data_IF_354920541144
#
_entry.id   IF_354920541144
#
_cell.length_a   1.000
_cell.length_b   1.000
_cell.length_c   1.000
_cell.angle_alpha   90.00
_cell.angle_beta   90.00
_cell.angle_gamma   90.00
#
_symmetry.space_group_name_H-M   'P 1'
#
loop_
_entity.id
_entity.type
_entity.pdbx_description
1 polymer ?
2 non-polymer ?
3 non-polymer ?
4 non-polymer ?
5 water ?
#
# COMPACT_ATOMS: atom_id res chain seq x y z
N UNK A 1 -19.07 -5.15 -4.19
CA UNK A 1 -17.78 -5.46 -3.58
C UNK A 1 -17.13 -6.66 -4.23
N UNK A 2 -17.63 -7.06 -5.39
CA UNK A 2 -17.12 -8.26 -6.06
C UNK A 2 -15.70 -8.07 -6.61
N UNK A 3 -15.42 -6.89 -7.15
CA UNK A 3 -14.15 -6.64 -7.82
C UNK A 3 -12.95 -6.76 -6.87
N UNK A 4 -11.93 -7.54 -7.28
CA UNK A 4 -10.72 -7.66 -6.48
C UNK A 4 -10.00 -6.33 -6.42
N UNK A 5 -9.19 -6.13 -5.38
CA UNK A 5 -8.36 -4.93 -5.28
C UNK A 5 -7.47 -4.81 -6.52
N UNK A 6 -7.17 -3.57 -6.92
CA UNK A 6 -6.35 -3.34 -8.09
C UNK A 6 -4.92 -2.98 -7.66
N UNK A 7 -4.77 -2.60 -6.39
CA UNK A 7 -3.46 -2.26 -5.83
C UNK A 7 -3.37 -2.91 -4.46
N UNK A 8 -2.22 -3.53 -4.18
CA UNK A 8 -1.96 -4.01 -2.83
C UNK A 8 -0.65 -3.43 -2.33
N UNK A 9 -0.68 -2.87 -1.11
CA UNK A 9 0.50 -2.25 -0.51
C UNK A 9 1.00 -3.16 0.59
N UNK A 10 2.26 -3.57 0.48
CA UNK A 10 2.84 -4.52 1.43
C UNK A 10 3.93 -3.87 2.28
N UNK A 11 3.73 -3.82 3.59
CA UNK A 11 4.74 -3.30 4.50
C UNK A 11 5.86 -4.31 4.72
N UNK A 12 6.74 -4.45 3.74
CA UNK A 12 7.86 -5.42 3.87
C UNK A 12 8.85 -5.00 4.96
N UNK A 13 8.81 -3.72 5.34
CA UNK A 13 9.52 -3.29 6.54
C UNK A 13 8.89 -2.03 7.09
N UNK A 14 8.93 -1.85 8.39
CA UNK A 14 8.15 -0.79 9.04
C UNK A 14 8.97 0.47 9.35
N UNK A 15 10.29 0.36 9.33
CA UNK A 15 11.12 1.51 9.67
C UNK A 15 11.36 2.38 8.45
N UNK A 16 11.44 3.68 8.67
CA UNK A 16 11.95 4.60 7.67
C UNK A 16 13.14 5.37 8.23
N UNK A 17 14.08 5.75 7.37
CA UNK A 17 15.28 6.45 7.84
C UNK A 17 15.03 7.92 8.15
N UNK A 18 13.90 8.43 7.68
CA UNK A 18 13.59 9.83 7.92
C UNK A 18 12.62 10.02 9.09
N UNK A 19 12.44 11.27 9.50
CA UNK A 19 11.73 11.58 10.71
C UNK A 19 10.67 12.64 10.46
N UNK A 20 10.10 12.65 9.26
CA UNK A 20 9.19 13.72 8.83
C UNK A 20 8.06 13.96 9.84
N UNK A 21 8.00 15.18 10.36
CA UNK A 21 7.05 15.47 11.43
C UNK A 21 5.60 15.38 10.96
N UNK A 22 5.38 15.57 9.66
CA UNK A 22 4.05 15.46 9.09
C UNK A 22 3.64 14.01 8.88
N UNK A 23 4.57 13.08 9.10
CA UNK A 23 4.31 11.66 8.89
C UNK A 23 4.01 10.91 10.19
N UNK A 24 2.99 10.03 10.16
CA UNK A 24 2.60 9.13 11.25
C UNK A 24 3.77 8.47 11.98
N UNK A 25 4.83 8.10 11.25
CA UNK A 25 6.07 7.66 11.87
C UNK A 25 6.57 8.63 12.94
N UNK A 26 6.40 9.93 12.69
CA UNK A 26 6.77 10.95 13.65
C UNK A 26 5.55 11.78 14.07
N UNK A 27 4.99 11.49 15.24
CA UNK A 27 5.58 10.51 16.15
C UNK A 27 4.54 9.51 16.67
N UNK A 33 7.16 -5.37 14.24
CA UNK A 33 8.62 -5.51 14.24
C UNK A 33 9.23 -4.69 13.10
N UNK A 34 10.56 -4.77 12.96
CA UNK A 34 11.25 -4.08 11.89
C UNK A 34 10.94 -4.64 10.51
N UNK A 35 11.15 -5.95 10.31
CA UNK A 35 10.95 -6.50 8.98
C UNK A 35 9.94 -7.62 8.86
N UNK A 36 9.29 -7.67 7.71
CA UNK A 36 8.33 -8.74 7.48
C UNK A 36 9.03 -10.10 7.42
N UNK A 37 8.51 -11.07 8.16
CA UNK A 37 8.96 -12.46 8.06
C UNK A 37 8.90 -12.92 6.60
N UNK A 38 10.04 -13.40 6.05
CA UNK A 38 10.02 -13.89 4.67
C UNK A 38 9.00 -15.00 4.45
N UNK A 39 8.75 -15.79 5.47
CA UNK A 39 7.70 -16.80 5.42
C UNK A 39 6.33 -16.15 5.23
N UNK A 40 6.12 -15.00 5.86
CA UNK A 40 4.82 -14.31 5.73
C UNK A 40 4.69 -13.73 4.34
N UNK A 41 5.78 -13.18 3.80
CA UNK A 41 5.76 -12.66 2.45
C UNK A 41 5.53 -13.79 1.45
N UNK A 42 6.10 -14.97 1.72
CA UNK A 42 5.85 -16.11 0.84
C UNK A 42 4.37 -16.52 0.81
N UNK A 43 3.71 -16.60 1.97
CA UNK A 43 2.30 -16.99 1.91
C UNK A 43 1.46 -15.93 1.21
N UNK A 44 1.84 -14.66 1.33
CA UNK A 44 1.14 -13.61 0.57
C UNK A 44 1.31 -13.82 -0.93
N UNK A 45 2.53 -14.14 -1.36
CA UNK A 45 2.79 -14.44 -2.76
C UNK A 45 1.93 -15.61 -3.25
N UNK A 46 1.81 -16.65 -2.43
CA UNK A 46 1.04 -17.83 -2.78
C UNK A 46 -0.43 -17.50 -2.91
N UNK A 47 -0.92 -16.61 -2.06
CA UNK A 47 -2.32 -16.22 -2.10
C UNK A 47 -2.60 -15.37 -3.31
N UNK A 48 -1.69 -14.42 -3.57
CA UNK A 48 -1.84 -13.53 -4.72
C UNK A 48 -1.69 -14.34 -5.99
N UNK A 49 -0.84 -15.36 -5.94
CA UNK A 49 -0.67 -16.23 -7.09
C UNK A 49 -1.93 -17.05 -7.38
N UNK A 50 -2.59 -17.51 -6.32
CA UNK A 50 -3.82 -18.30 -6.46
C UNK A 50 -4.97 -17.45 -7.06
N UNK A 51 -4.79 -16.14 -7.06
CA UNK A 51 -5.78 -15.23 -7.65
C UNK A 51 -5.37 -14.78 -9.05
N UNK A 52 -4.22 -15.25 -9.54
CA UNK A 52 -3.64 -14.74 -10.79
C UNK A 52 -3.60 -13.19 -10.76
N UNK A 53 -3.20 -12.65 -9.61
CA UNK A 53 -3.22 -11.20 -9.40
C UNK A 53 -2.43 -10.43 -10.46
N UNK A 54 -3.09 -9.47 -11.10
CA UNK A 54 -2.50 -8.73 -12.22
C UNK A 54 -2.63 -7.23 -12.05
N UNK A 55 -2.79 -6.77 -10.80
CA UNK A 55 -2.87 -5.34 -10.54
C UNK A 55 -1.51 -4.81 -10.12
N UNK A 56 -1.50 -3.69 -9.42
CA UNK A 56 -0.25 -3.12 -8.94
C UNK A 56 0.11 -3.65 -7.56
N UNK A 57 1.41 -3.84 -7.32
CA UNK A 57 1.89 -4.17 -5.99
C UNK A 57 2.98 -3.18 -5.58
N UNK A 58 2.81 -2.55 -4.42
CA UNK A 58 3.86 -1.69 -3.84
C UNK A 58 4.37 -2.24 -2.50
N UNK A 59 5.55 -1.77 -2.08
CA UNK A 59 6.28 -2.37 -0.95
C UNK A 59 6.52 -1.42 0.21
N UNK A 60 5.67 -0.43 0.33
CA UNK A 60 5.75 0.46 1.44
C UNK A 60 4.41 0.41 2.14
N UNK A 61 4.39 1.00 3.31
CA UNK A 61 3.17 1.40 4.00
C UNK A 61 3.56 2.74 4.61
N UNK A 62 4.35 2.71 5.67
CA UNK A 62 4.92 3.95 6.22
C UNK A 62 6.40 3.76 6.51
N UNK A 63 7.01 2.84 5.78
CA UNK A 63 8.44 2.59 5.92
C UNK A 63 9.13 2.73 4.58
N UNK A 64 10.47 2.69 4.62
CA UNK A 64 11.27 2.81 3.41
C UNK A 64 11.60 1.42 2.89
N UNK A 65 11.09 1.07 1.70
CA UNK A 65 11.31 -0.30 1.21
C UNK A 65 12.78 -0.62 0.93
N UNK A 66 13.59 0.35 0.54
CA UNK A 66 15.01 0.08 0.28
C UNK A 66 15.81 -0.26 1.54
N UNK A 67 15.16 -0.15 2.70
CA UNK A 67 15.77 -0.54 3.95
C UNK A 67 15.54 -2.03 4.23
N UNK A 68 14.62 -2.63 3.48
CA UNK A 68 14.29 -4.03 3.69
C UNK A 68 15.46 -4.89 3.24
N UNK A 69 15.99 -5.71 4.13
CA UNK A 69 17.17 -6.49 3.78
C UNK A 69 16.85 -7.61 2.80
N UNK A 70 15.57 -7.96 2.68
CA UNK A 70 15.12 -9.02 1.80
C UNK A 70 14.44 -8.48 0.55
N UNK A 71 14.63 -7.19 0.28
CA UNK A 71 13.91 -6.57 -0.84
C UNK A 71 14.12 -7.28 -2.19
N UNK A 72 15.36 -7.60 -2.54
CA UNK A 72 15.63 -8.24 -3.83
C UNK A 72 14.89 -9.57 -3.94
N UNK A 73 14.97 -10.36 -2.88
CA UNK A 73 14.27 -11.63 -2.77
C UNK A 73 12.77 -11.42 -2.99
N UNK A 74 12.20 -10.46 -2.26
CA UNK A 74 10.78 -10.18 -2.34
C UNK A 74 10.36 -9.72 -3.74
N UNK A 75 11.16 -8.87 -4.35
CA UNK A 75 10.86 -8.43 -5.71
C UNK A 75 10.98 -9.58 -6.72
N UNK A 76 12.03 -10.38 -6.59
CA UNK A 76 12.22 -11.53 -7.45
C UNK A 76 11.06 -12.52 -7.34
N UNK A 77 10.54 -12.68 -6.13
CA UNK A 77 9.40 -13.57 -5.91
C UNK A 77 8.12 -13.08 -6.58
N UNK A 78 7.95 -11.77 -6.72
CA UNK A 78 6.74 -11.27 -7.36
C UNK A 78 6.72 -11.70 -8.81
N UNK A 79 7.89 -11.64 -9.44
CA UNK A 79 8.04 -12.05 -10.83
C UNK A 79 7.75 -13.54 -11.02
N UNK A 80 7.99 -14.33 -9.97
CA UNK A 80 7.78 -15.78 -10.04
C UNK A 80 6.32 -16.12 -9.77
N UNK A 81 5.75 -15.50 -8.74
CA UNK A 81 4.41 -15.81 -8.29
C UNK A 81 3.32 -15.05 -9.05
N UNK A 82 3.57 -13.77 -9.30
CA UNK A 82 2.57 -12.92 -9.95
C UNK A 82 3.17 -12.10 -11.11
N UNK A 83 3.62 -12.79 -12.16
CA UNK A 83 4.34 -12.11 -13.25
C UNK A 83 3.47 -11.12 -14.04
N UNK A 84 2.14 -11.25 -13.95
CA UNK A 84 1.24 -10.27 -14.57
C UNK A 84 1.13 -8.97 -13.75
N UNK A 85 1.46 -9.03 -12.45
CA UNK A 85 1.31 -7.86 -11.59
C UNK A 85 2.32 -6.78 -11.95
N UNK A 86 2.10 -5.57 -11.45
CA UNK A 86 2.97 -4.43 -11.75
C UNK A 86 3.61 -3.90 -10.48
N UNK A 87 4.88 -4.28 -10.23
CA UNK A 87 5.61 -3.91 -9.02
C UNK A 87 6.11 -2.46 -9.09
N UNK A 88 5.79 -1.68 -8.05
CA UNK A 88 6.15 -0.28 -7.99
C UNK A 88 6.90 0.00 -6.70
N UNK A 89 7.99 0.75 -6.76
CA UNK A 89 8.68 1.18 -5.54
C UNK A 89 8.35 2.64 -5.23
N UNK A 90 7.83 2.89 -4.03
CA UNK A 90 7.71 4.25 -3.54
C UNK A 90 8.83 4.44 -2.51
N UNK A 91 9.74 5.38 -2.75
CA UNK A 91 10.93 5.50 -1.92
C UNK A 91 11.32 6.97 -1.68
N UNK A 92 11.94 7.26 -0.52
CA UNK A 92 12.46 8.61 -0.31
C UNK A 92 13.74 8.86 -1.09
N UNK A 93 14.28 7.80 -1.69
CA UNK A 93 15.44 7.91 -2.57
C UNK A 93 16.81 7.86 -1.91
N UNK A 94 16.87 7.97 -0.58
CA UNK A 94 18.16 8.08 0.11
C UNK A 94 19.05 6.84 -0.05
N UNK A 95 18.43 5.71 -0.38
CA UNK A 95 19.15 4.46 -0.59
C UNK A 95 19.19 4.03 -2.06
N UNK A 96 18.58 4.82 -2.93
CA UNK A 96 18.47 4.46 -4.35
C UNK A 96 19.71 4.86 -5.16
N UNK A 97 20.76 4.05 -5.10
CA UNK A 97 21.92 4.23 -5.95
C UNK A 97 21.55 3.79 -7.35
N UNK A 98 22.42 4.06 -8.31
CA UNK A 98 22.18 3.59 -9.67
C UNK A 98 22.20 2.06 -9.73
N UNK A 99 23.08 1.46 -8.92
CA UNK A 99 23.17 0.01 -8.83
C UNK A 99 21.89 -0.65 -8.29
N UNK A 100 21.35 -0.14 -7.19
CA UNK A 100 20.07 -0.65 -6.67
C UNK A 100 18.97 -0.49 -7.71
N UNK A 101 18.98 0.65 -8.40
CA UNK A 101 17.95 0.93 -9.40
C UNK A 101 17.99 -0.13 -10.49
N UNK A 102 19.17 -0.39 -11.04
CA UNK A 102 19.28 -1.30 -12.16
C UNK A 102 19.00 -2.74 -11.72
N UNK A 103 19.42 -3.06 -10.51
CA UNK A 103 19.18 -4.38 -9.92
C UNK A 103 17.68 -4.59 -9.70
N UNK A 104 17.03 -3.64 -9.05
CA UNK A 104 15.60 -3.74 -8.81
C UNK A 104 14.79 -3.78 -10.11
N UNK A 105 15.22 -3.00 -11.10
CA UNK A 105 14.56 -3.04 -12.41
C UNK A 105 14.66 -4.43 -13.05
N UNK A 106 15.85 -5.02 -13.05
CA UNK A 106 16.05 -6.36 -13.60
C UNK A 106 15.20 -7.40 -12.86
N UNK A 107 15.06 -7.22 -11.55
CA UNK A 107 14.27 -8.15 -10.73
C UNK A 107 12.77 -8.06 -10.96
N UNK A 108 12.28 -6.93 -11.47
CA UNK A 108 10.88 -6.81 -11.83
C UNK A 108 10.20 -5.47 -11.60
N UNK A 109 10.84 -4.56 -10.84
CA UNK A 109 10.20 -3.26 -10.58
C UNK A 109 9.99 -2.51 -11.89
N UNK A 110 8.75 -2.08 -12.13
CA UNK A 110 8.45 -1.35 -13.37
C UNK A 110 8.45 0.16 -13.18
N UNK A 111 8.42 0.60 -11.92
CA UNK A 111 8.38 2.05 -11.68
C UNK A 111 8.93 2.41 -10.30
N UNK A 112 9.74 3.47 -10.27
CA UNK A 112 10.20 4.05 -9.02
C UNK A 112 9.59 5.44 -8.86
N UNK A 113 8.91 5.66 -7.74
CA UNK A 113 8.37 6.97 -7.42
C UNK A 113 9.26 7.48 -6.31
N UNK A 114 10.13 8.44 -6.63
CA UNK A 114 11.05 8.94 -5.62
C UNK A 114 10.54 10.26 -5.04
N UNK A 115 10.47 10.34 -3.72
CA UNK A 115 10.08 11.57 -3.05
C UNK A 115 11.19 12.10 -2.14
N UNK A 116 11.82 13.19 -2.54
CA UNK A 116 12.75 13.89 -1.65
C UNK A 116 11.94 14.41 -0.45
N UNK A 117 12.28 13.94 0.75
CA UNK A 117 11.49 14.29 1.93
C UNK A 117 12.19 15.21 2.92
N UNK A 118 11.52 15.45 4.05
CA UNK A 118 11.94 16.47 5.03
C UNK A 118 13.34 16.27 5.56
N UNK A 119 14.18 17.28 5.34
CA UNK A 119 15.59 17.25 5.67
C UNK A 119 16.32 18.28 4.83
N UNK A 120 17.38 17.86 4.15
CA UNK A 120 17.86 16.48 4.24
C UNK A 120 18.96 16.35 5.29
N UNK A 135 17.76 4.31 -15.48
CA UNK A 135 16.35 4.21 -15.86
C UNK A 135 15.50 5.32 -15.24
N UNK A 136 15.41 6.47 -15.91
CA UNK A 136 14.62 7.59 -15.42
C UNK A 136 13.26 7.67 -16.12
N UNK A 137 13.01 6.73 -17.04
CA UNK A 137 11.67 6.55 -17.59
C UNK A 137 10.83 5.82 -16.55
N UNK A 138 11.50 5.00 -15.76
CA UNK A 138 10.85 4.27 -14.68
C UNK A 138 11.01 5.01 -13.36
N UNK A 139 11.60 6.21 -13.41
CA UNK A 139 11.73 7.02 -12.21
C UNK A 139 10.88 8.28 -12.28
N UNK A 140 9.94 8.39 -11.36
CA UNK A 140 9.22 9.64 -11.20
C UNK A 140 9.76 10.31 -9.94
N UNK A 141 10.21 11.55 -10.08
CA UNK A 141 10.77 12.32 -8.98
C UNK A 141 9.76 13.34 -8.47
N UNK A 142 9.32 13.16 -7.24
CA UNK A 142 8.51 14.17 -6.58
C UNK A 142 9.34 14.83 -5.50
N UNK A 143 8.89 15.99 -5.05
CA UNK A 143 9.45 16.62 -3.87
C UNK A 143 8.28 17.06 -2.99
N UNK A 144 8.25 16.56 -1.76
CA UNK A 144 7.34 17.11 -0.77
C UNK A 144 7.71 18.59 -0.80
N UNK A 145 6.71 19.44 -1.03
CA UNK A 145 6.93 20.88 -1.10
C UNK A 145 5.62 21.61 -1.42
N UNK A 162 -16.37 17.12 9.66
CA UNK A 162 -17.03 18.26 9.03
C UNK A 162 -17.81 17.84 7.78
N UNK A 163 -17.78 18.71 6.77
CA UNK A 163 -18.51 18.48 5.52
C UNK A 163 -18.04 17.25 4.74
N UNK A 164 -16.91 16.68 5.14
CA UNK A 164 -16.41 15.46 4.50
C UNK A 164 -17.23 14.23 4.89
N UNK A 165 -18.12 14.39 5.86
CA UNK A 165 -18.92 13.29 6.40
C UNK A 165 -19.75 12.55 5.34
N UNK A 166 -20.07 13.24 4.25
CA UNK A 166 -20.92 12.69 3.20
C UNK A 166 -20.18 12.39 1.90
N UNK A 167 -18.86 12.56 1.91
CA UNK A 167 -18.09 12.29 0.71
C UNK A 167 -17.89 10.81 0.48
N UNK A 168 -17.97 10.41 -0.78
CA UNK A 168 -17.67 9.04 -1.16
C UNK A 168 -16.17 8.80 -1.04
N UNK A 169 -15.79 7.53 -1.04
CA UNK A 169 -14.41 7.16 -1.19
C UNK A 169 -14.27 5.73 -1.70
N UNK A 170 -13.50 5.58 -2.77
CA UNK A 170 -13.37 4.30 -3.44
C UNK A 170 -12.10 3.54 -3.05
N UNK A 171 -11.28 4.11 -2.18
CA UNK A 171 -10.04 3.42 -1.76
C UNK A 171 -10.29 1.99 -1.25
N UNK A 172 -11.27 1.80 -0.34
CA UNK A 172 -11.50 0.42 0.11
C UNK A 172 -12.04 -0.51 -0.98
N UNK A 173 -12.43 0.04 -2.14
CA UNK A 173 -12.86 -0.78 -3.26
C UNK A 173 -11.70 -1.21 -4.18
N UNK A 174 -10.55 -0.56 -4.01
CA UNK A 174 -9.42 -0.75 -4.93
C UNK A 174 -8.11 -1.17 -4.27
N UNK A 175 -8.02 -0.97 -2.97
CA UNK A 175 -6.72 -1.05 -2.29
C UNK A 175 -6.82 -1.95 -1.08
N UNK A 176 -5.87 -2.88 -0.96
CA UNK A 176 -5.64 -3.60 0.28
C UNK A 176 -4.25 -3.23 0.79
N UNK A 177 -4.13 -3.05 2.11
CA UNK A 177 -2.83 -2.85 2.73
C UNK A 177 -2.53 -4.06 3.59
N UNK A 178 -1.29 -4.57 3.50
CA UNK A 178 -0.84 -5.65 4.38
C UNK A 178 0.35 -5.13 5.22
N UNK A 179 0.21 -5.15 6.55
CA UNK A 179 1.22 -4.62 7.44
C UNK A 179 2.31 -5.65 7.68
N UNK A 180 3.36 -5.26 8.41
CA UNK A 180 4.51 -6.15 8.61
C UNK A 180 4.11 -7.46 9.25
N UNK A 181 3.07 -7.41 10.07
CA UNK A 181 2.64 -8.57 10.82
C UNK A 181 1.45 -9.27 10.16
N UNK A 182 1.10 -8.83 8.95
CA UNK A 182 0.11 -9.53 8.14
C UNK A 182 -1.31 -8.97 8.18
N UNK A 183 -1.53 -7.95 9.00
CA UNK A 183 -2.87 -7.37 9.10
C UNK A 183 -3.29 -6.71 7.81
N UNK A 184 -4.56 -6.87 7.45
CA UNK A 184 -5.06 -6.28 6.23
C UNK A 184 -5.91 -5.05 6.57
N UNK A 185 -5.57 -3.92 5.96
CA UNK A 185 -6.29 -2.67 6.22
C UNK A 185 -6.95 -2.22 4.91
N UNK A 186 -8.03 -1.43 5.00
CA UNK A 186 -8.77 -1.02 3.80
C UNK A 186 -8.20 0.24 3.16
N UNK A 187 -7.17 0.83 3.76
CA UNK A 187 -6.67 2.12 3.28
C UNK A 187 -5.26 2.49 3.79
N UNK A 188 -4.56 3.31 3.02
CA UNK A 188 -3.19 3.70 3.34
C UNK A 188 -3.18 4.72 4.48
N UNK A 189 -4.35 5.24 4.81
CA UNK A 189 -4.51 6.21 5.90
C UNK A 189 -4.53 5.54 7.27
N UNK A 190 -4.89 4.26 7.31
CA UNK A 190 -5.11 3.55 8.57
C UNK A 190 -3.81 3.19 9.31
N UNK A 191 -2.97 4.18 9.59
CA UNK A 191 -1.70 3.90 10.23
C UNK A 191 -1.89 3.35 11.65
N UNK A 192 -3.00 3.69 12.29
CA UNK A 192 -3.29 3.17 13.63
C UNK A 192 -4.04 1.84 13.60
N UNK A 193 -4.28 1.34 12.39
CA UNK A 193 -4.96 0.05 12.20
C UNK A 193 -6.28 -0.02 12.97
N UNK A 194 -7.12 0.98 12.75
CA UNK A 194 -8.45 1.01 13.33
C UNK A 194 -9.36 0.00 12.64
N UNK A 195 -9.04 -0.31 11.39
CA UNK A 195 -9.91 -1.14 10.58
C UNK A 195 -9.16 -2.39 10.09
N UNK A 196 -8.72 -3.23 11.02
CA UNK A 196 -8.09 -4.49 10.65
C UNK A 196 -9.17 -5.43 10.15
N UNK A 197 -9.03 -5.87 8.90
CA UNK A 197 -10.05 -6.69 8.25
C UNK A 197 -9.76 -8.17 8.42
N UNK A 198 -8.51 -8.49 8.71
CA UNK A 198 -8.11 -9.85 9.01
C UNK A 198 -6.59 -9.91 8.95
N UNK A 199 -6.03 -11.11 8.89
CA UNK A 199 -4.59 -11.28 8.84
C UNK A 199 -4.27 -12.42 7.88
N UNK A 200 -3.37 -12.18 6.93
CA UNK A 200 -3.07 -13.16 5.88
C UNK A 200 -2.24 -14.34 6.38
N UNK A 201 -1.71 -14.24 7.59
CA UNK A 201 -1.06 -15.37 8.23
C UNK A 201 -2.10 -16.37 8.74
N UNK A 202 -3.37 -15.96 8.77
CA UNK A 202 -4.41 -16.80 9.36
C UNK A 202 -5.55 -17.09 8.38
N UNK A 203 -5.57 -16.38 7.27
CA UNK A 203 -6.72 -16.44 6.37
C UNK A 203 -6.33 -15.91 5.00
N UNK A 204 -6.96 -16.46 3.97
CA UNK A 204 -6.67 -16.05 2.60
C UNK A 204 -7.10 -14.62 2.36
N UNK A 205 -6.25 -13.86 1.67
CA UNK A 205 -6.53 -12.45 1.49
C UNK A 205 -7.79 -12.23 0.65
N UNK A 206 -8.14 -13.21 -0.17
CA UNK A 206 -9.37 -13.08 -0.95
C UNK A 206 -10.58 -13.19 -0.03
N UNK A 207 -10.48 -14.07 0.97
CA UNK A 207 -11.57 -14.26 1.93
C UNK A 207 -11.71 -13.05 2.85
N UNK A 208 -10.59 -12.42 3.16
CA UNK A 208 -10.61 -11.20 3.95
C UNK A 208 -11.25 -10.08 3.14
N UNK A 209 -10.77 -9.91 1.91
CA UNK A 209 -11.30 -8.92 0.99
C UNK A 209 -12.81 -9.03 0.83
N UNK A 210 -13.33 -10.25 0.86
CA UNK A 210 -14.76 -10.49 0.67
C UNK A 210 -15.53 -10.79 1.95
N UNK A 211 -14.93 -10.61 3.12
CA UNK A 211 -15.71 -10.88 4.33
C UNK A 211 -16.73 -9.76 4.59
N UNK A 212 -17.65 -10.02 5.51
CA UNK A 212 -18.72 -9.06 5.82
C UNK A 212 -18.19 -7.67 6.18
N UNK A 213 -17.14 -7.61 7.01
CA UNK A 213 -16.62 -6.35 7.50
C UNK A 213 -16.03 -5.49 6.37
N UNK A 214 -15.23 -6.11 5.51
CA UNK A 214 -14.62 -5.38 4.39
C UNK A 214 -15.67 -5.00 3.37
N UNK A 215 -16.56 -5.93 3.06
CA UNK A 215 -17.63 -5.70 2.07
C UNK A 215 -18.57 -4.55 2.46
N UNK A 216 -19.01 -4.56 3.71
CA UNK A 216 -19.91 -3.50 4.15
C UNK A 216 -19.15 -2.16 4.24
N UNK A 217 -17.88 -2.22 4.62
CA UNK A 217 -17.09 -0.99 4.74
C UNK A 217 -16.96 -0.33 3.39
N UNK A 218 -16.60 -1.09 2.36
CA UNK A 218 -16.37 -0.49 1.06
C UNK A 218 -17.70 -0.01 0.44
N UNK A 219 -18.79 -0.71 0.75
CA UNK A 219 -20.13 -0.30 0.32
C UNK A 219 -20.55 1.00 1.00
N UNK A 220 -20.26 1.08 2.30
CA UNK A 220 -20.58 2.23 3.14
C UNK A 220 -19.82 3.47 2.65
N UNK A 221 -18.55 3.28 2.29
CA UNK A 221 -17.72 4.39 1.81
C UNK A 221 -18.01 4.73 0.34
N UNK A 222 -18.44 3.75 -0.43
CA UNK A 222 -18.86 4.03 -1.79
C UNK A 222 -20.10 4.93 -1.76
N UNK A 223 -20.93 4.76 -0.73
CA UNK A 223 -22.16 5.54 -0.58
C UNK A 223 -21.94 6.86 0.17
N UNK A 224 -20.70 7.10 0.59
CA UNK A 224 -20.35 8.36 1.23
C UNK A 224 -20.68 8.48 2.70
N UNK A 225 -20.70 7.35 3.42
CA UNK A 225 -20.99 7.40 4.85
C UNK A 225 -19.72 7.44 5.69
N UNK A 226 -18.85 8.39 5.38
CA UNK A 226 -17.58 8.56 6.09
C UNK A 226 -17.80 8.81 7.57
N UNK A 227 -18.84 9.58 7.88
CA UNK A 227 -19.13 9.99 9.25
C UNK A 227 -19.37 8.83 10.19
N UNK A 228 -19.63 7.65 9.63
CA UNK A 228 -20.01 6.49 10.43
C UNK A 228 -18.77 5.71 10.86
N UNK A 229 -17.69 5.86 10.10
CA UNK A 229 -16.43 5.17 10.35
C UNK A 229 -15.47 6.00 11.21
N UNK A 230 -14.91 5.38 12.25
CA UNK A 230 -13.92 6.07 13.08
C UNK A 230 -12.64 6.36 12.31
N UNK A 231 -12.41 5.59 11.24
CA UNK A 231 -11.26 5.82 10.36
C UNK A 231 -11.55 7.04 9.50
N UNK A 232 -12.70 7.04 8.83
CA UNK A 232 -12.96 8.01 7.75
C UNK A 232 -13.57 9.34 8.16
N UNK A 233 -14.27 9.37 9.29
CA UNK A 233 -15.06 10.53 9.66
C UNK A 233 -14.26 11.84 9.78
N UNK A 234 -12.96 11.72 10.05
CA UNK A 234 -12.11 12.90 10.16
C UNK A 234 -11.11 12.98 9.01
N UNK A 235 -11.27 12.09 8.03
CA UNK A 235 -10.38 12.08 6.89
C UNK A 235 -10.62 13.23 5.92
N UNK A 236 -9.55 13.86 5.47
CA UNK A 236 -9.64 14.96 4.51
C UNK A 236 -9.15 14.58 3.12
N UNK A 237 -9.29 13.30 2.77
CA UNK A 237 -9.06 12.91 1.39
C UNK A 237 -10.21 13.39 0.52
N UNK A 238 -9.90 14.24 -0.44
CA UNK A 238 -10.90 14.74 -1.37
C UNK A 238 -10.54 14.44 -2.83
N UNK A 239 -9.31 14.01 -3.07
CA UNK A 239 -8.81 13.87 -4.44
C UNK A 239 -8.55 12.42 -4.82
N UNK A 240 -8.27 11.59 -3.82
CA UNK A 240 -7.88 10.19 -4.07
C UNK A 240 -9.08 9.24 -4.09
N UNK A 241 -9.47 8.81 -5.29
CA UNK A 241 -10.57 7.87 -5.49
C UNK A 241 -11.89 8.30 -4.86
N UNK A 242 -12.28 9.54 -5.15
CA UNK A 242 -13.55 10.07 -4.70
C UNK A 242 -14.33 10.55 -5.92
N UNK A 243 -15.66 10.55 -5.84
CA UNK A 243 -16.49 11.13 -6.92
C UNK A 243 -16.11 12.59 -7.09
N UNK A 244 -15.79 13.21 -5.96
CA UNK A 244 -15.50 14.63 -5.86
C UNK A 244 -14.25 15.03 -6.64
N UNK A 245 -13.46 14.04 -7.07
CA UNK A 245 -12.14 14.28 -7.66
C UNK A 245 -12.13 14.94 -9.05
N UNK A 246 -13.24 14.90 -9.78
CA UNK A 246 -13.30 15.51 -11.10
C UNK A 246 -13.42 17.03 -11.02
N UNK A 247 -13.28 17.55 -9.80
CA UNK A 247 -13.56 18.95 -9.51
C UNK A 247 -12.79 19.37 -8.25
N UNK A 248 -11.94 20.39 -8.39
CA UNK A 248 -11.71 21.07 -9.66
C UNK A 248 -10.24 20.92 -10.00
N UNK A 249 -9.68 21.96 -10.61
CA UNK A 249 -8.24 22.04 -10.88
C UNK A 249 -7.68 20.86 -11.67
X LIG B 1 -10.00 8.55 4.01
X LIG B 1 -11.55 6.49 4.72
X LIG B 1 -9.11 6.07 3.70
X LIG B 1 -11.11 6.92 2.15
X LIG B 1 -11.00 4.86 3.18
X LIG B 1 -8.97 7.75 2.13
X LIG B 1 -12.23 8.34 3.56
X LIG B 1 -9.54 7.08 5.72
X LIG C 1 9.66 8.25 5.86
X LIG C 1 9.16 10.85 5.74
X LIG C 1 7.22 9.20 6.48
X LIG C 1 8.06 9.15 3.90
X LIG C 1 6.98 10.89 4.96
X LIG C 1 7.66 7.32 5.21
X LIG C 1 10.30 9.64 4.15
X LIG C 1 9.16 9.61 7.66
X LIG D 1 -17.20 -0.37 -6.54
X LIG D 1 -18.13 -0.39 -7.61
X LIG D 1 -17.43 -1.58 -5.64
X LIG D 1 -16.37 -2.50 -5.83
X LIG D 1 -17.45 -1.13 -4.18
X LIG D 1 -18.74 -1.25 -3.62
X LIG E 1 -15.43 1.99 -8.90
X LIG E 1 -16.06 1.13 -9.82
X LIG E 1 -13.94 1.63 -8.80
X LIG E 1 -13.20 2.73 -8.36
X LIG E 1 -13.77 0.48 -7.82
X LIG E 1 -14.49 -0.64 -8.28
X LIG F 1 9.31 -17.65 10.23
X LIG F 1 10.36 -18.42 9.87
X LIG F 1 10.56 -19.35 10.84
X LIG F 1 9.65 -19.15 11.81
X LIG F 1 8.86 -18.08 11.43
#
# INVERSE_FOLDING_TARGET
MDKLFSMIEVEVNSQCNRTCWYCPNSVSKRKETGEMDPALYKTLMEQLSSLDFAGRISFHFYGEPLLCKNLDLFVGMTTEYIPRARPIIYTNGDFLTEKRLQTLTELGIQKFIVTQHAGAKHKFRGVYDQLAGADKEKVVYLDHSDLVLSNRGGILDNIPQASKANMSCMVPSNLAVVTVLGNVLPCFEDFNQKMVMGNIGEQHISDIWHNDKFTSFRKMLKEGHRGKSDLCKNCNNVSVQTEEQYDYVLNSSSVDKLAAALEHHHHHH
SF4 FE1 FE2 FE3 FE4 S1 S2 S3 S4
SF4 FE1 FE2 FE3 FE4 S1 S2 S3 S4
GOL C1 O1 C2 O2 C3 O3
GOL C1 O1 C2 O2 C3 O3
IMD N1 C2 N3 C4 C5
#
